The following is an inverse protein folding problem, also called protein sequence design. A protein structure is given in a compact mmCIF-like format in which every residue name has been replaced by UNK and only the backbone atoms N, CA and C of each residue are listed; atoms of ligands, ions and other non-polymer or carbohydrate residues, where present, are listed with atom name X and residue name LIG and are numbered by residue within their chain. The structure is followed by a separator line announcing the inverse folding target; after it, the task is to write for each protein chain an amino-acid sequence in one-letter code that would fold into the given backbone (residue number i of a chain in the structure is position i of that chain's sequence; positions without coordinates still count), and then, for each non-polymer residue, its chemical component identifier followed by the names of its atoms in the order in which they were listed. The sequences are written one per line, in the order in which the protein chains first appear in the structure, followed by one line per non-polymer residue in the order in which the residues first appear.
data_IF_730972645649
#
_entry.id   IF_730972645649
#
_cell.length_a   1.000
_cell.length_b   1.000
_cell.length_c   1.000
_cell.angle_alpha   90.00
_cell.angle_beta   90.00
_cell.angle_gamma   90.00
#
_symmetry.space_group_name_H-M   'P 1'
#
loop_
_entity.id
_entity.type
_entity.pdbx_description
1 polymer ?
#
# COMPACT_ATOMS: atom_id res chain seq x y z
N UNK A 1 32.39 -29.37 1.49
CA UNK A 1 33.66 -28.69 0.79
C UNK A 1 34.46 -30.29 0.54
N UNK A 2 35.52 -30.21 1.23
CA UNK A 2 36.66 -31.61 1.14
C UNK A 2 35.63 -32.71 0.57
N UNK A 3 34.83 -33.22 0.93
CA UNK A 3 34.82 -34.44 0.42
C UNK A 3 34.16 -34.46 -1.12
N UNK A 4 33.00 -33.22 -1.91
CA UNK A 4 33.42 -33.19 -3.76
C UNK A 4 34.26 -32.68 -3.84
N UNK A 5 35.52 -32.24 -3.79
CA UNK A 5 36.68 -31.77 -4.17
C UNK A 5 37.55 -32.76 -4.59
N UNK A 6 37.39 -34.02 -3.68
CA UNK A 6 37.97 -35.84 -3.81
C UNK A 6 37.43 -36.70 -4.86
N UNK A 7 36.01 -36.07 -5.00
CA UNK A 7 35.00 -36.66 -5.81
C UNK A 7 35.27 -36.59 -7.41
N UNK A 8 35.33 -34.97 -7.67
CA UNK A 8 35.44 -34.38 -8.62
C UNK A 8 37.04 -34.73 -9.38
N UNK A 9 38.19 -34.87 -8.51
CA UNK A 9 39.36 -34.93 -8.86
C UNK A 9 39.69 -36.51 -9.15
N UNK A 10 38.81 -37.63 -8.50
CA UNK A 10 38.59 -38.80 -8.92
C UNK A 10 38.19 -39.32 -9.72
N UNK A 11 36.77 -38.29 -10.51
CA UNK A 11 36.48 -39.16 -11.43
C UNK A 11 36.72 -38.58 -12.79
N UNK A 12 37.47 -37.21 -12.73
CA UNK A 12 38.22 -36.09 -14.08
C UNK A 12 39.48 -36.98 -14.46
N UNK A 13 40.41 -37.90 -13.40
CA UNK A 13 41.46 -38.70 -13.68
C UNK A 13 40.42 -39.85 -14.18
N UNK A 14 39.78 -40.39 -13.83
CA UNK A 14 39.66 -41.45 -14.06
C UNK A 14 38.78 -41.31 -15.94
N UNK A 15 39.01 -40.52 -15.89
CA UNK A 15 37.96 -40.25 -17.67
C UNK A 15 39.30 -40.41 -18.31
N UNK A 16 40.66 -39.80 -17.77
CA UNK A 16 41.51 -39.42 -19.06
C UNK A 16 42.25 -41.29 -18.79
N UNK A 17 42.50 -41.70 -17.70
CA UNK A 17 42.90 -43.21 -17.97
C UNK A 17 41.84 -43.92 -18.63
N UNK A 18 41.17 -43.74 -19.26
CA UNK A 18 40.16 -44.47 -20.19
C UNK A 18 40.14 -43.93 -21.39
N UNK A 19 41.03 -42.90 -21.60
CA UNK A 19 41.24 -41.92 -22.90
C UNK A 19 39.84 -40.98 -23.35
N UNK A 20 39.20 -40.87 -22.62
CA UNK A 20 37.95 -40.53 -23.36
C UNK A 20 38.37 -38.86 -23.24
N UNK A 21 39.21 -37.96 -22.29
CA UNK A 21 40.28 -37.13 -22.16
C UNK A 21 41.35 -36.99 -22.06
N UNK A 22 42.22 -36.41 -22.72
CA UNK A 22 43.37 -35.73 -22.21
C UNK A 22 43.85 -35.44 -21.21
N UNK A 23 45.30 -35.77 -20.25
CA UNK A 23 45.49 -35.41 -19.08
C UNK A 23 45.77 -33.66 -18.77
N UNK A 24 45.43 -33.27 -19.80
CA UNK A 24 45.42 -31.65 -20.08
C UNK A 24 44.38 -31.30 -19.65
N UNK A 25 42.88 -31.85 -20.51
CA UNK A 25 41.72 -31.33 -20.55
C UNK A 25 41.22 -31.68 -18.83
N UNK A 26 41.82 -33.15 -18.42
CA UNK A 26 41.49 -33.35 -16.89
C UNK A 26 41.78 -32.45 -15.91
N UNK A 27 43.23 -31.98 -15.90
CA UNK A 27 43.14 -30.70 -15.14
C UNK A 27 43.03 -29.12 -15.25
N UNK A 28 42.25 -29.52 -16.46
CA UNK A 28 41.49 -27.69 -16.97
C UNK A 28 40.26 -27.75 -16.23
N UNK A 29 40.12 -28.87 -16.49
CA UNK A 29 38.35 -29.39 -16.08
C UNK A 29 38.16 -29.36 -14.48
N UNK A 30 39.08 -30.11 -13.61
CA UNK A 30 39.51 -29.60 -12.13
C UNK A 30 39.70 -28.46 -11.49
N UNK A 31 40.36 -27.63 -12.56
CA UNK A 31 40.52 -25.86 -12.16
C UNK A 31 39.52 -25.47 -12.13
N UNK A 32 38.53 -25.40 -13.37
CA UNK A 32 37.23 -25.12 -13.17
C UNK A 32 36.51 -25.78 -12.21
N UNK A 33 36.34 -27.19 -11.56
CA UNK A 33 35.51 -27.46 -10.48
C UNK A 33 36.55 -26.78 -8.89
N UNK A 34 37.63 -26.53 -9.04
CA UNK A 34 37.65 -26.45 -8.14
C UNK A 34 38.09 -24.89 -7.53
N UNK A 35 37.90 -24.61 -8.41
CA UNK A 35 37.96 -22.72 -8.33
C UNK A 35 35.93 -22.50 -8.06
N UNK A 36 35.82 -22.04 -7.22
CA UNK A 36 34.58 -21.48 -6.41
C UNK A 36 34.63 -20.29 -7.75
N UNK A 37 33.56 -20.46 -8.45
CA UNK A 37 33.12 -18.93 -9.57
C UNK A 37 33.41 -17.63 -8.89
N UNK A 38 34.86 -17.41 -9.07
CA UNK A 38 34.75 -15.86 -8.69
C UNK A 38 33.30 -15.86 -9.42
N UNK A 39 32.24 -15.37 -9.05
CA UNK A 39 30.85 -14.62 -8.61
C UNK A 39 31.14 -13.37 -9.01
N UNK A 40 31.53 -13.24 -10.01
CA UNK A 40 30.92 -11.34 -10.51
C UNK A 40 29.74 -11.48 -10.17
N UNK A 41 29.78 -10.54 -8.90
CA UNK A 41 28.45 -9.82 -8.43
C UNK A 41 27.83 -9.33 -9.87
N UNK A 42 26.93 -10.33 -10.46
CA UNK A 42 25.51 -9.81 -11.48
C UNK A 42 24.72 -8.77 -10.13
N UNK A 43 25.41 -7.65 -10.00
CA UNK A 43 24.31 -6.48 -9.63
C UNK A 43 23.02 -7.04 -10.40
N UNK A 44 21.91 -7.41 -9.64
CA UNK A 44 20.54 -7.42 -10.66
C UNK A 44 20.58 -6.20 -11.38
N UNK A 45 20.43 -6.38 -12.51
CA UNK A 45 19.60 -5.06 -13.50
C UNK A 45 19.12 -4.31 -12.99
N UNK A 46 19.31 -2.80 -12.56
CA UNK A 46 17.92 -1.75 -11.66
C UNK A 46 16.82 -2.00 -12.56
N UNK A 47 15.76 -2.90 -11.24
CA UNK A 47 14.56 -3.41 -12.15
C UNK A 47 13.85 -1.80 -12.66
N UNK A 48 13.41 -1.83 -13.93
CA UNK A 48 12.99 -0.26 -14.27
C UNK A 48 11.35 -0.66 -14.27
N UNK A 49 11.13 0.08 -12.93
CA UNK A 49 9.72 0.37 -12.49
C UNK A 49 9.16 1.22 -12.92
N UNK A 50 9.11 1.88 -14.14
CA UNK A 50 8.61 2.50 -15.18
C UNK A 50 7.58 1.54 -15.88
N UNK A 51 9.00 0.30 -16.35
CA UNK A 51 8.43 -0.74 -17.46
C UNK A 51 7.69 -1.25 -16.85
N UNK A 52 8.01 -1.93 -15.62
CA UNK A 52 6.82 -2.95 -14.80
C UNK A 52 5.53 -2.43 -14.34
N UNK A 53 5.20 -1.19 -14.11
CA UNK A 53 4.49 -0.68 -14.26
C UNK A 53 3.18 -0.54 -15.12
N UNK A 54 4.43 0.17 -16.49
CA UNK A 54 3.19 -0.30 -17.50
C UNK A 54 2.63 -1.46 -17.97
N UNK A 55 3.72 -2.50 -17.62
CA UNK A 55 3.77 -4.13 -18.52
C UNK A 55 2.55 -4.36 -17.56
N UNK A 56 2.48 -4.43 -16.27
CA UNK A 56 1.56 -4.89 -15.25
C UNK A 56 0.31 -4.76 -15.60
N UNK A 57 -0.01 -3.05 -15.70
CA UNK A 57 -0.98 -2.52 -16.02
C UNK A 57 -1.76 -2.29 -17.16
N UNK A 58 -1.23 -2.95 -18.36
CA UNK A 58 -1.93 -3.23 -19.27
C UNK A 58 -2.17 -3.78 -19.46
N UNK A 59 -2.01 -4.93 -18.50
CA UNK A 59 -2.48 -6.51 -18.73
C UNK A 59 -4.14 -6.77 -17.91
N UNK A 60 -4.40 -5.65 -16.90
CA UNK A 60 -5.39 -5.62 -16.43
C UNK A 60 -6.42 -4.92 -17.23
N UNK A 61 -7.75 -5.60 -17.43
CA UNK A 61 -9.36 -5.40 -18.63
C UNK A 61 -9.44 -4.18 -18.48
N UNK A 62 -10.18 -3.91 -19.41
CA UNK A 62 -11.18 -2.69 -19.31
C UNK A 62 -10.03 -1.48 -20.19
N UNK A 63 -10.90 -0.70 -20.91
CA UNK A 63 -10.42 0.06 -21.53
C UNK A 63 -9.20 1.20 -21.29
N UNK A 64 -8.48 1.84 -21.66
CA UNK A 64 -7.42 2.89 -21.36
C UNK A 64 -6.70 3.86 -22.13
N UNK A 65 -6.54 4.86 -22.07
CA UNK A 65 -5.22 5.55 -22.91
C UNK A 65 -4.02 4.99 -22.81
N UNK A 66 -3.35 4.59 -23.83
CA UNK A 66 -1.93 3.73 -23.41
C UNK A 66 -0.84 5.45 -23.71
N UNK A 67 -1.17 6.22 -24.24
CA UNK A 67 -0.03 7.42 -24.02
C UNK A 67 -0.41 7.89 -22.22
N UNK A 68 -1.62 8.17 -21.79
CA UNK A 68 -1.95 8.72 -20.72
C UNK A 68 -0.96 7.51 -19.58
N UNK A 69 -1.25 6.25 -19.64
CA UNK A 69 -0.58 5.75 -19.51
C UNK A 69 0.45 5.68 -18.85
N UNK A 70 1.63 5.33 -19.94
CA UNK A 70 2.64 5.60 -20.30
C UNK A 70 3.12 6.80 -19.55
N UNK A 71 3.07 8.23 -19.82
CA UNK A 71 3.47 9.09 -18.85
C UNK A 71 3.03 9.23 -17.71
N UNK A 72 1.52 8.25 -17.13
CA UNK A 72 1.67 8.46 -15.38
C UNK A 72 2.96 7.17 -14.52
N UNK A 73 3.07 5.86 -15.81
CA UNK A 73 4.10 5.13 -15.39
C UNK A 73 5.17 5.67 -15.19
N UNK A 74 5.83 6.71 -15.70
CA UNK A 74 7.28 7.91 -15.77
C UNK A 74 7.26 8.32 -14.10
N UNK A 75 6.36 8.71 -13.55
CA UNK A 75 6.39 8.81 -11.91
C UNK A 75 6.15 7.53 -11.31
N UNK A 76 6.33 6.51 -11.86
CA UNK A 76 6.41 5.21 -10.65
C UNK A 76 7.28 4.70 -10.12
N UNK A 77 7.55 4.74 -8.89
CA UNK A 77 8.36 4.61 -7.96
C UNK A 77 8.11 3.53 -6.97
N UNK A 78 9.14 2.78 -6.00
CA UNK A 78 9.10 1.61 -5.06
C UNK A 78 9.86 2.02 -3.75
N UNK A 79 9.26 1.94 -2.98
CA UNK A 79 10.04 2.39 -1.76
C UNK A 79 10.81 1.18 -1.29
N UNK A 80 12.15 1.26 -0.55
CA UNK A 80 12.98 0.28 -0.45
C UNK A 80 12.51 -1.21 0.55
N UNK A 81 12.58 -1.70 0.40
CA UNK A 81 12.19 -3.09 0.40
C UNK A 81 10.51 -3.66 0.38
N UNK A 82 9.92 -2.64 -0.19
CA UNK A 82 8.48 -3.08 -0.82
C UNK A 82 8.44 -3.94 -2.44
N UNK A 83 8.67 -5.25 -1.94
CA UNK A 83 8.08 -6.52 -3.04
C UNK A 83 7.34 -6.90 -2.09
N UNK A 84 6.73 -8.24 -3.08
CA UNK A 84 5.81 -9.52 -2.56
C UNK A 84 6.21 -10.29 -1.88
N UNK A 85 5.69 -11.34 -1.50
CA UNK A 85 6.15 -12.68 -1.06
C UNK A 85 7.52 -13.33 -2.16
N UNK A 86 6.95 -13.28 -3.45
CA UNK A 86 8.05 -13.73 -4.35
C UNK A 86 8.46 -13.04 -5.05
N UNK A 87 8.87 -11.83 -4.75
CA UNK A 87 9.97 -10.15 -4.64
C UNK A 87 9.79 -9.80 -6.12
N UNK A 88 8.53 -9.64 -6.61
CA UNK A 88 8.12 -8.61 -7.58
C UNK A 88 7.95 -7.51 -6.34
N UNK A 89 8.51 -6.33 -7.08
CA UNK A 89 8.48 -4.92 -6.47
C UNK A 89 6.42 -4.72 -6.46
N UNK A 90 6.57 -3.86 -5.11
CA UNK A 90 5.45 -3.24 -5.30
C UNK A 90 5.62 -1.53 -5.78
N UNK A 91 4.91 -0.99 -6.55
CA UNK A 91 5.01 -0.15 -7.34
C UNK A 91 4.19 0.95 -6.94
N UNK A 92 4.20 2.41 -6.75
CA UNK A 92 3.27 3.29 -6.43
C UNK A 92 3.59 4.35 -7.44
N UNK A 93 2.56 5.43 -7.85
CA UNK A 93 2.53 6.56 -8.91
C UNK A 93 2.23 7.95 -7.36
N UNK A 94 2.29 8.93 -7.38
CA UNK A 94 2.70 9.77 -6.90
C UNK A 94 2.61 11.13 -7.47
N UNK A 95 1.49 11.90 -6.96
CA UNK A 95 1.13 13.59 -7.32
C UNK A 95 1.16 14.12 -6.75
N UNK A 96 1.85 15.48 -6.23
CA UNK A 96 1.56 16.08 -5.03
C UNK A 96 0.61 17.22 -5.56
N UNK A 97 -0.03 17.45 -3.98
CA UNK A 97 -0.73 18.66 -4.70
C UNK A 97 -0.15 20.01 -5.25
N UNK A 98 -1.18 20.93 -5.83
CA UNK A 98 -0.10 22.19 -6.12
C UNK A 98 -0.24 23.29 -5.60
N UNK A 99 -1.17 22.67 -4.50
CA UNK A 99 -1.38 23.68 -3.23
C UNK A 99 -1.33 23.26 -1.81
N UNK A 100 -0.08 23.46 -1.23
CA UNK A 100 -0.26 22.78 0.25
C UNK A 100 -0.76 23.16 1.44
N UNK A 101 -1.42 24.18 1.41
CA UNK A 101 -2.11 24.96 2.84
C UNK A 101 -3.32 24.09 3.26
N UNK A 102 -3.99 23.77 2.67
CA UNK A 102 -4.80 22.95 2.78
C UNK A 102 -4.97 21.32 1.77
N UNK A 103 -4.62 20.88 1.30
CA UNK A 103 -4.28 19.95 0.50
C UNK A 103 -4.21 18.51 1.37
N UNK A 104 -5.03 17.58 1.11
CA UNK A 104 -4.92 16.56 1.94
C UNK A 104 -3.90 15.30 1.38
N UNK A 105 -3.12 14.41 2.37
CA UNK A 105 -2.88 13.05 1.39
C UNK A 105 -3.55 11.97 1.26
N UNK A 106 -4.15 11.62 0.27
CA UNK A 106 -5.09 10.51 0.03
C UNK A 106 -3.93 9.33 -0.86
N UNK A 107 -4.06 8.28 -0.09
CA UNK A 107 -3.05 7.06 -0.19
C UNK A 107 -4.45 6.31 -0.47
N UNK A 108 -4.48 5.67 -1.51
CA UNK A 108 -5.62 4.97 -2.46
C UNK A 108 -4.61 3.43 -3.17
N UNK A 109 -5.49 2.69 -3.60
CA UNK A 109 -4.67 0.96 -2.97
C UNK A 109 -5.73 0.08 -3.74
N UNK A 110 -5.41 -0.71 -4.60
CA UNK A 110 -6.20 -1.81 -5.60
C UNK A 110 -5.59 -2.95 -5.34
N UNK A 111 -6.20 -4.00 -5.54
CA UNK A 111 -5.49 -5.36 -5.58
C UNK A 111 -4.74 -5.80 -4.82
N UNK A 112 -5.58 -5.34 -3.16
CA UNK A 112 -5.17 -6.27 -1.96
C UNK A 112 -5.31 -7.90 -1.74
N UNK A 113 -6.69 -8.08 -2.75
CA UNK A 113 -6.41 -9.32 -3.08
C UNK A 113 -6.64 -9.61 -4.53
N UNK A 114 -5.77 -10.60 -5.11
CA UNK A 114 -5.26 -10.79 -6.49
C UNK A 114 -6.50 -10.73 -7.59
N UNK A 115 -7.75 -11.68 -6.72
CA UNK A 115 -8.90 -12.09 -7.95
C UNK A 115 -9.59 -11.17 -7.98
N UNK A 116 -9.63 -9.66 -7.23
CA UNK A 116 -10.43 -8.59 -7.75
C UNK A 116 -9.69 -7.45 -8.86
N UNK A 117 -9.51 -7.80 -10.19
CA UNK A 117 -8.96 -7.68 -11.31
C UNK A 117 -9.86 -6.06 -11.09
N UNK A 118 -10.49 -5.80 -11.23
CA UNK A 118 -11.66 -4.48 -11.66
C UNK A 118 -11.24 -3.31 -10.82
N UNK A 119 -10.44 -3.81 -9.45
CA UNK A 119 -10.19 -2.96 -8.47
C UNK A 119 -8.78 -2.02 -8.57
N UNK A 120 -8.04 -2.79 -9.76
CA UNK A 120 -6.62 -2.29 -10.21
C UNK A 120 -7.43 -1.18 -12.01
N UNK A 121 -8.32 -1.76 -12.50
CA UNK A 121 -8.76 -0.69 -13.44
C UNK A 121 -9.39 0.28 -12.60
N UNK A 122 -9.91 0.42 -11.74
CA UNK A 122 -9.95 2.37 -11.54
C UNK A 122 -8.72 2.96 -10.93
N UNK A 123 -7.32 2.20 -10.24
CA UNK A 123 -6.26 2.86 -9.79
C UNK A 123 -5.73 3.18 -11.17
N UNK A 124 -5.72 2.12 -12.27
CA UNK A 124 -5.15 2.45 -13.76
C UNK A 124 -6.12 3.67 -14.44
N UNK A 125 -6.93 3.71 -14.39
CA UNK A 125 -7.62 5.01 -14.77
C UNK A 125 -7.33 6.36 -14.01
N UNK A 126 -7.53 6.20 -12.59
CA UNK A 126 -6.92 7.32 -11.65
C UNK A 126 -5.78 7.88 -11.89
N UNK A 127 -4.54 7.08 -11.91
CA UNK A 127 -3.36 7.61 -12.56
C UNK A 127 -3.02 8.08 -13.51
N UNK A 128 -3.88 7.41 -14.63
CA UNK A 128 -3.86 8.34 -15.78
C UNK A 128 -4.75 9.59 -15.91
N UNK A 129 -5.50 9.62 -15.32
CA UNK A 129 -6.54 10.99 -14.91
C UNK A 129 -5.26 12.09 -14.33
N UNK A 130 -5.10 12.00 -13.07
CA UNK A 130 -3.55 12.59 -12.23
C UNK A 130 -2.60 13.28 -12.67
N UNK A 131 -2.00 12.10 -14.40
CA UNK A 131 -1.38 13.12 -14.61
C UNK A 131 -1.71 14.58 -15.57
N UNK A 132 -2.93 14.48 -16.23
CA UNK A 132 -3.18 15.39 -16.62
C UNK A 132 -4.02 16.76 -15.87
N UNK A 133 -4.18 15.82 -14.05
CA UNK A 133 -4.94 17.34 -13.69
C UNK A 133 -3.85 18.05 -12.82
N UNK A 134 -3.98 19.38 -12.22
CA UNK A 134 -3.90 20.23 -11.34
C UNK A 134 -4.30 19.96 -9.52
N UNK A 135 -3.41 18.86 -9.17
CA UNK A 135 -5.09 17.89 -8.31
C UNK A 135 -4.33 19.33 -7.11
N UNK A 136 -6.33 19.09 -6.35
CA UNK A 136 -6.46 19.85 -5.35
C UNK A 136 -5.75 18.67 -4.30
N UNK A 137 -5.77 17.92 -3.95
CA UNK A 137 -5.13 16.66 -3.14
C UNK A 137 -3.83 16.50 -3.58
N UNK A 138 -3.08 15.87 -2.47
CA UNK A 138 -1.64 14.95 -2.61
C UNK A 138 -2.20 13.34 -3.00
N UNK A 139 -1.58 12.57 -3.83
CA UNK A 139 -2.43 11.33 -4.16
C UNK A 139 -1.48 10.38 -4.24
N UNK A 140 -1.00 9.18 -3.40
CA UNK A 140 -0.53 8.32 -3.52
C UNK A 140 -0.88 7.15 -4.11
N UNK A 141 -0.63 6.60 -5.15
CA UNK A 141 -1.69 5.11 -5.65
C UNK A 141 -0.85 4.05 -5.88
N UNK A 142 -1.15 2.89 -5.18
CA UNK A 142 -0.22 1.76 -5.21
C UNK A 142 -1.53 0.82 -5.93
N UNK A 143 -1.48 0.53 -7.30
CA UNK A 143 -2.51 0.04 -8.26
C UNK A 143 -2.51 -1.57 -8.34
N UNK A 144 -1.65 -2.03 -7.54
CA UNK A 144 -1.36 -3.65 -7.40
C UNK A 144 -0.98 -3.70 -5.72
N UNK A 145 -1.25 -4.08 -4.86
CA UNK A 145 -1.11 -4.26 -3.60
C UNK A 145 -0.43 -5.76 -3.69
N UNK A 146 -1.01 -6.90 -4.24
CA UNK A 146 -0.59 -8.50 -4.39
C UNK A 146 -0.62 -8.93 -5.48
N UNK A 147 0.66 -8.38 -6.29
CA UNK A 147 0.70 -8.40 -7.66
C UNK A 147 1.31 -10.37 -7.39
N UNK A 148 1.58 -11.54 -6.46
CA UNK A 148 1.47 -12.67 -6.76
C UNK A 148 0.54 -12.77 -6.63
N UNK A 149 -0.79 -12.39 -6.10
CA UNK A 149 -1.95 -12.59 -5.98
C UNK A 149 -2.50 -12.56 -7.32
N UNK A 150 -1.95 -11.18 -7.86
CA UNK A 150 -2.92 -11.26 -9.23
C UNK A 150 -2.45 -12.04 -10.21
N UNK A 151 -0.75 -12.24 -10.44
CA UNK A 151 -0.18 -12.88 -11.28
C UNK A 151 -1.06 -14.81 -11.54
N UNK A 152 -1.46 -15.68 -9.75
CA UNK A 152 -1.98 -16.53 -9.68
C UNK A 152 -3.79 -16.71 -9.45
N UNK A 153 -4.09 -15.35 -9.81
CA UNK A 153 -5.50 -14.90 -9.99
C UNK A 153 -6.43 -15.76 -8.24
N UNK A 154 -5.24 -14.93 -7.24
CA UNK A 154 -6.12 -15.77 -6.19
C UNK A 154 -6.22 -14.17 -4.99
N UNK A 155 -7.24 -14.35 -3.85
CA UNK A 155 -7.87 -13.68 -3.28
C UNK A 155 -5.90 -13.63 -2.12
N UNK A 156 -5.25 -14.62 -2.12
CA UNK A 156 -4.61 -14.29 -0.72
C UNK A 156 -3.23 -14.18 -1.81
N UNK A 157 -2.42 -13.81 -0.84
CA UNK A 157 -0.82 -13.85 -1.19
C UNK A 157 -0.39 -15.20 -1.71
N UNK A 158 1.18 -15.35 -1.79
CA UNK A 158 1.62 -17.13 -1.91
C UNK A 158 1.84 -17.08 -1.02
N UNK A 159 1.88 -16.83 -0.02
CA UNK A 159 1.37 -17.61 1.21
C UNK A 159 0.46 -17.78 1.49
N UNK A 160 -0.63 -17.95 0.66
CA UNK A 160 -2.25 -18.27 1.18
C UNK A 160 -2.82 -17.34 2.21
N UNK A 161 -2.33 -16.34 2.34
CA UNK A 161 -2.65 -15.31 3.44
C UNK A 161 -3.51 -14.17 2.95
N UNK A 162 -4.32 -13.67 3.37
CA UNK A 162 -5.44 -13.19 3.27
C UNK A 162 -4.97 -11.29 3.93
N UNK A 163 -4.03 -11.06 3.14
CA UNK A 163 -3.48 -9.74 3.28
C UNK A 163 -4.46 -8.50 4.10
N UNK A 164 -5.69 -8.66 3.91
CA UNK A 164 -6.55 -7.78 4.44
C UNK A 164 -7.00 -8.14 5.83
N UNK A 165 -6.11 -9.44 5.81
CA UNK A 165 -6.94 -10.03 7.56
C UNK A 165 -5.34 -10.04 8.14
N UNK A 166 -4.13 -9.43 7.73
CA UNK A 166 -2.94 -9.79 8.49
C UNK A 166 -2.54 -8.40 8.85
N UNK A 167 -3.06 -7.32 9.26
CA UNK A 167 -2.83 -5.84 9.87
C UNK A 167 -2.60 -5.93 10.99
N UNK A 168 -1.45 -5.47 12.01
CA UNK A 168 -1.38 -5.71 13.18
C UNK A 168 -2.06 -4.46 14.06
N UNK A 169 -3.92 -5.27 14.05
CA UNK A 169 -5.12 -4.44 14.71
C UNK A 169 -4.13 -4.41 16.12
N UNK A 170 -4.81 -4.01 17.17
CA UNK A 170 -4.76 -3.80 18.44
C UNK A 170 -5.58 -5.15 19.34
N UNK A 171 -6.00 -5.45 18.40
CA UNK A 171 -7.29 -7.17 18.65
C UNK A 171 -6.49 -8.06 17.95
N UNK A 172 -5.24 -8.15 17.06
CA UNK A 172 -4.96 -9.43 15.90
C UNK A 172 -4.64 -10.82 16.78
N UNK A 173 -3.66 -10.23 18.29
CA UNK A 173 -3.51 -11.56 18.45
C UNK A 173 -4.64 -12.12 19.45
N UNK A 174 -5.22 -11.72 20.02
CA UNK A 174 -6.12 -12.67 20.61
C UNK A 174 -7.37 -12.78 19.56
N UNK A 175 -7.62 -12.19 18.58
CA UNK A 175 -9.27 -12.38 17.89
C UNK A 175 -9.21 -13.07 16.84
N UNK A 176 -7.71 -12.73 15.95
CA UNK A 176 -8.03 -12.94 14.29
C UNK A 176 -8.01 -14.57 14.03
N UNK A 177 -7.09 -15.07 14.51
CA UNK A 177 -7.01 -16.76 14.68
C UNK A 177 -8.55 -17.47 15.20
N UNK A 178 -8.72 -16.99 16.63
CA UNK A 178 -9.82 -17.79 17.37
C UNK A 178 -11.21 -16.90 15.92
N UNK A 179 -11.06 -16.29 15.23
CA UNK A 179 -12.61 -15.90 14.57
C UNK A 179 -12.41 -16.50 13.64
N UNK A 180 -11.18 -16.60 12.74
CA UNK A 180 -11.11 -17.54 11.57
C UNK A 180 -11.61 -18.67 11.61
N UNK A 181 -10.79 -19.11 13.02
CA UNK A 181 -11.39 -21.16 13.14
C UNK A 181 -13.07 -21.05 13.54
N UNK A 182 -13.71 -20.01 13.85
CA UNK A 182 -15.21 -20.11 13.83
C UNK A 182 -16.13 -19.41 12.80
N UNK A 183 -15.07 -19.28 11.66
CA UNK A 183 -16.01 -18.53 10.11
C UNK A 183 -15.82 -20.05 9.67
N UNK A 184 -17.17 -20.42 8.62
CA UNK A 184 -17.09 -21.39 8.05
C UNK A 184 -16.10 -22.67 7.28
N UNK A 185 -16.21 -23.39 8.11
CA UNK A 185 -15.12 -24.12 7.53
C UNK A 185 -13.49 -23.79 7.91
N UNK A 186 -13.04 -22.82 8.45
CA UNK A 186 -12.22 -21.84 8.37
C UNK A 186 -11.31 -21.54 7.35
N UNK A 187 -12.42 -20.58 6.28
CA UNK A 187 -12.33 -20.43 4.99
C UNK A 187 -11.02 -20.00 4.83
N UNK A 188 -10.06 -20.97 3.82
CA UNK A 188 -8.67 -20.28 3.55
C UNK A 188 -8.68 -18.93 3.06
N UNK A 189 -9.89 -18.67 2.16
CA UNK A 189 -9.24 -17.36 1.17
C UNK A 189 -9.56 -16.22 2.54
N UNK A 190 -9.39 -16.62 3.71
CA UNK A 190 -9.54 -14.79 4.70
C UNK A 190 -8.73 -15.72 5.92
N UNK A 191 -7.09 -16.62 5.63
CA UNK A 191 -6.28 -16.96 6.35
C UNK A 191 -6.14 -15.53 7.39
N UNK A 192 -5.50 -15.35 8.26
CA UNK A 192 -5.36 -13.95 8.69
C UNK A 192 -3.39 -14.11 8.48
N UNK A 193 -3.20 -15.12 8.99
CA UNK A 193 -1.39 -15.25 8.37
C UNK A 193 -0.94 -16.05 9.49
N UNK A 194 0.01 -16.13 9.85
CA UNK A 194 0.80 -16.79 11.37
C UNK A 194 0.63 -15.82 12.85
N UNK A 195 1.07 -14.71 12.20
CA UNK A 195 1.33 -13.42 13.47
C UNK A 195 0.86 -12.31 12.59
N UNK A 196 0.56 -11.17 13.28
CA UNK A 196 0.32 -9.68 12.72
C UNK A 196 1.52 -9.22 11.63
N UNK A 197 1.15 -8.35 11.19
CA UNK A 197 2.18 -8.05 9.69
C UNK A 197 3.12 -9.28 9.47
N UNK A 198 3.01 -10.44 9.29
CA UNK A 198 3.61 -11.70 8.65
C UNK A 198 3.85 -11.40 7.53
N UNK A 199 3.23 -11.01 6.49
CA UNK A 199 3.37 -10.59 5.09
C UNK A 199 4.33 -9.70 4.22
N UNK A 200 4.98 -9.71 3.94
CA UNK A 200 5.58 -8.77 3.26
C UNK A 200 4.89 -7.43 2.17
N UNK A 201 3.58 -8.02 1.61
CA UNK A 201 2.64 -7.05 1.35
C UNK A 201 2.06 -6.35 2.23
N UNK A 202 1.76 -7.02 3.57
CA UNK A 202 1.55 -5.98 4.52
C UNK A 202 2.18 -4.94 5.15
N UNK A 203 3.61 -5.36 5.38
CA UNK A 203 4.86 -4.82 5.82
C UNK A 203 4.92 -3.56 5.05
N UNK A 204 4.83 -3.78 3.51
CA UNK A 204 4.90 -2.28 2.37
C UNK A 204 3.99 -1.32 2.58
N UNK A 205 2.50 -1.92 2.92
CA UNK A 205 1.81 -1.19 2.95
C UNK A 205 1.84 -0.24 4.25
N UNK A 206 2.56 -0.85 5.45
CA UNK A 206 2.78 0.15 6.90
C UNK A 206 3.81 0.83 6.59
N UNK A 207 5.16 0.21 5.35
CA UNK A 207 5.94 1.20 5.62
C UNK A 207 5.12 2.95 4.40
N UNK A 208 4.54 2.28 3.71
CA UNK A 208 3.65 3.38 2.87
C UNK A 208 2.99 4.47 3.85
N UNK A 209 2.53 3.81 4.76
CA UNK A 209 1.80 4.62 5.61
C UNK A 209 2.66 5.39 6.57
N UNK A 210 3.92 4.87 6.91
CA UNK A 210 4.73 5.63 7.70
C UNK A 210 5.25 6.85 7.09
N UNK A 211 5.79 6.39 5.79
CA UNK A 211 6.60 7.53 4.68
C UNK A 211 5.64 8.71 4.43
N UNK A 212 4.44 8.35 3.51
CA UNK A 212 3.43 9.05 3.17
C UNK A 212 2.70 9.70 4.40
N UNK A 213 2.26 8.87 5.41
CA UNK A 213 1.16 9.72 6.22
C UNK A 213 0.44 10.53 5.68
N UNK A 214 -0.64 9.28 5.29
CA UNK A 214 -2.15 9.92 4.90
C UNK A 214 -2.89 10.28 5.30
N UNK A 215 -3.68 11.22 5.71
CA UNK A 215 -4.85 11.91 6.13
C UNK A 215 -6.07 10.92 5.42
N UNK A 216 -6.22 10.23 4.56
CA UNK A 216 -7.21 9.41 4.18
C UNK A 216 -6.95 8.34 3.25
N UNK A 217 -7.35 7.24 3.57
CA UNK A 217 -7.23 5.78 2.57
C UNK A 217 -8.54 5.43 2.18
N UNK A 218 -7.86 5.08 0.49
CA UNK A 218 -9.04 4.36 -0.23
C UNK A 218 -8.76 3.22 -0.97
N UNK A 219 -9.13 2.07 -0.44
CA UNK A 219 -9.29 0.57 -0.47
C UNK A 219 -10.65 0.18 -1.46
N UNK A 220 -9.96 0.17 -3.09
CA UNK A 220 -10.70 -0.66 -4.08
C UNK A 220 -10.70 -1.89 -4.08
N UNK A 221 -11.95 -2.42 -3.95
CA UNK A 221 -12.28 -3.92 -3.57
C UNK A 221 -13.65 -4.64 -4.47
N UNK A 222 -13.83 -5.74 -4.53
CA UNK A 222 -15.07 -6.24 -5.16
C UNK A 222 -15.64 -7.48 -4.53
N UNK A 223 -17.25 -7.71 -4.50
CA UNK A 223 -17.73 -7.13 -5.46
C UNK A 223 -18.76 -6.88 -4.94
N UNK A 224 -18.99 -6.19 -4.07
CA UNK A 224 -20.25 -5.95 -2.87
C UNK A 224 -20.95 -4.77 -3.61
N UNK A 225 -20.45 -4.23 -4.49
CA UNK A 225 -20.93 -2.89 -4.66
C UNK A 225 -21.77 -1.67 -3.99
N UNK A 226 -20.64 -1.39 -2.94
CA UNK A 226 -20.88 -0.52 -1.67
C UNK A 226 -19.73 0.62 -2.05
N UNK A 227 -20.18 1.73 -1.08
CA UNK A 227 -18.89 2.41 -0.68
C UNK A 227 -19.25 2.22 1.19
N UNK A 228 -18.36 1.39 1.76
CA UNK A 228 -17.83 1.56 2.93
C UNK A 228 -17.15 2.69 3.78
N UNK A 229 -17.47 3.75 4.07
CA UNK A 229 -16.93 4.32 5.49
C UNK A 229 -16.73 4.15 6.68
N UNK A 230 -15.24 3.71 7.04
CA UNK A 230 -14.55 3.83 8.58
C UNK A 230 -14.35 5.27 8.58
N UNK A 231 -14.72 6.21 9.53
CA UNK A 231 -15.05 7.54 9.67
C UNK A 231 -16.06 8.18 10.66
N UNK A 232 -15.89 9.26 10.89
CA UNK A 232 -16.80 9.78 11.29
C UNK A 232 -17.87 9.31 10.99
N UNK A 233 -19.27 9.52 12.15
CA UNK A 233 -20.52 8.77 11.69
C UNK A 233 -21.59 9.75 11.22
N UNK A 234 -20.84 11.08 11.01
CA UNK A 234 -21.83 12.22 11.22
C UNK A 234 -21.60 13.30 9.70
N UNK A 235 -21.27 12.55 9.14
CA UNK A 235 -20.83 13.41 7.61
C UNK A 235 -22.26 12.86 6.78
N UNK A 236 -22.53 14.27 5.79
CA UNK A 236 -23.37 13.58 4.72
C UNK A 236 -22.36 13.40 3.66
N UNK A 237 -22.55 12.63 3.09
CA UNK A 237 -21.53 12.31 1.79
C UNK A 237 -22.59 12.87 0.51
N UNK A 238 -21.79 12.94 -0.75
CA UNK A 238 -22.40 12.91 -2.02
C UNK A 238 -22.80 11.38 -2.44
N UNK A 239 -24.05 11.99 -2.57
CA UNK A 239 -24.54 10.60 -3.52
C UNK A 239 -23.87 10.34 -4.75
N UNK A 240 -24.12 9.07 -4.75
CA UNK A 240 -22.94 8.17 -6.11
C UNK A 240 -23.96 6.53 -6.28
N UNK A 241 -24.96 7.11 -7.48
CA UNK A 241 -26.26 6.29 -7.82
C UNK A 241 -25.51 4.85 -8.36
N UNK A 242 -23.89 4.40 -8.21
CA UNK A 242 -23.44 3.20 -9.17
C UNK A 242 -22.92 2.46 -7.73
N UNK A 243 -23.32 2.93 -6.74
CA UNK A 243 -22.59 2.41 -5.32
C UNK A 243 -23.32 2.70 -4.11
N UNK A 244 -24.59 2.72 -3.43
CA UNK A 244 -25.04 3.54 -2.18
C UNK A 244 -23.70 3.15 -0.67
N UNK A 245 -24.03 3.82 -0.40
CA UNK A 245 -23.29 4.17 1.13
C UNK A 245 -23.45 3.11 2.36
N UNK A 246 -23.27 2.29 2.57
CA UNK A 246 -23.49 1.21 3.34
C UNK A 246 -22.31 0.46 4.51
N UNK A 247 -22.28 0.88 5.61
CA UNK A 247 -21.35 0.20 6.64
C UNK A 247 -21.45 -1.12 6.45
N UNK A 248 -20.25 -2.03 6.28
CA UNK A 248 -19.75 -3.29 6.72
C UNK A 248 -19.20 -3.69 8.01
N UNK A 249 -19.04 -2.81 8.47
CA UNK A 249 -17.74 -2.81 9.83
C UNK A 249 -16.88 -3.33 9.69
N UNK A 250 -15.85 -3.58 10.61
CA UNK A 250 -14.31 -3.91 10.44
C UNK A 250 -14.20 -5.18 11.30
N UNK A 251 -12.78 -6.06 10.71
CA UNK A 251 -12.22 -7.09 11.36
C UNK A 251 -11.43 -7.34 12.09
N UNK A 252 -10.90 -7.88 13.00
CA UNK A 252 -9.60 -8.20 13.35
C UNK A 252 -8.23 -8.25 12.48
N UNK A 253 -7.52 -7.33 11.61
CA UNK A 253 -6.71 -7.51 11.07
C UNK A 253 -6.76 -6.77 9.51
N UNK A 254 -7.93 -6.74 9.40
CA UNK A 254 -8.54 -5.68 8.51
C UNK A 254 -7.62 -3.62 8.32
N UNK A 255 -7.55 -3.60 7.27
CA UNK A 255 -7.32 -2.09 6.70
C UNK A 255 -8.08 -0.90 7.31
N UNK A 256 -9.89 -1.51 7.61
CA UNK A 256 -10.46 -0.09 8.13
C UNK A 256 -10.14 -0.18 9.57
N UNK A 257 -10.46 -1.33 10.66
CA UNK A 257 -10.11 -1.82 11.77
C UNK A 257 -8.79 -1.00 12.23
N UNK A 258 -7.59 -1.28 11.58
CA UNK A 258 -5.99 -0.86 11.71
C UNK A 258 -6.03 0.77 11.79
N UNK A 259 -6.32 1.43 10.84
CA UNK A 259 -6.86 3.17 10.46
C UNK A 259 -7.21 3.50 10.65
N UNK A 260 -8.48 3.25 10.99
CA UNK A 260 -9.36 4.35 11.73
C UNK A 260 -9.96 3.61 12.75
N UNK A 261 -10.14 2.55 13.23
CA UNK A 261 -10.27 2.48 14.62
C UNK A 261 -8.89 2.51 15.70
N UNK A 262 -7.99 2.09 15.10
CA UNK A 262 -6.41 1.81 15.98
C UNK A 262 -5.89 3.27 15.70
N UNK A 263 -5.79 3.93 14.34
CA UNK A 263 -5.11 5.27 14.09
C UNK A 263 -5.96 6.32 13.85
N UNK A 264 -7.14 6.73 13.94
CA UNK A 264 -7.88 7.69 13.75
C UNK A 264 -7.53 8.66 12.20
N UNK A 265 -7.46 7.51 11.33
CA UNK A 265 -6.96 7.72 9.68
C UNK A 265 -8.73 7.06 9.44
N UNK A 266 -9.29 7.99 8.79
CA UNK A 266 -10.58 7.72 8.40
C UNK A 266 -10.33 6.67 6.85
N UNK A 267 -11.10 5.70 6.50
CA UNK A 267 -10.76 4.95 5.39
C UNK A 267 -12.03 4.49 4.35
N UNK A 268 -12.07 4.61 2.99
CA UNK A 268 -13.03 4.29 2.17
C UNK A 268 -12.71 3.03 1.52
N UNK A 269 -13.42 2.45 1.56
CA UNK A 269 -13.96 0.87 1.11
C UNK A 269 -14.38 0.96 -0.06
N UNK A 270 -13.83 1.23 -1.01
CA UNK A 270 -15.01 1.20 -2.27
C UNK A 270 -15.07 -0.11 -2.97
N UNK A 271 -16.05 -0.59 -3.10
CA UNK A 271 -16.48 -1.94 -3.33
C UNK A 271 -17.15 -1.97 -4.75
N UNK A 272 -16.55 -2.21 -5.87
CA UNK A 272 -17.31 -2.38 -7.01
C UNK A 272 -18.40 -3.20 -6.96
N UNK A 273 -19.56 -3.81 -8.06
CA UNK A 273 -20.36 -4.73 -8.60
C UNK A 273 -19.26 -5.68 -9.66
N UNK A 274 -18.54 -5.75 -9.47
CA UNK A 274 -17.25 -6.37 -10.45
C UNK A 274 -17.01 -6.06 -11.18
N UNK A 275 -17.06 -6.78 -12.69
CA UNK A 275 -17.20 -6.32 -13.91
C UNK A 275 -18.53 -5.69 -14.87
N UNK A 276 -19.55 -5.59 -14.02
CA UNK A 276 -20.94 -5.15 -13.81
C UNK A 276 -21.83 -3.90 -13.48
N UNK A 277 -20.09 -2.95 -12.85
CA UNK A 277 -20.79 -1.80 -12.14
C UNK A 277 -20.47 -0.97 -12.06
N UNK A 278 -19.39 -0.33 -12.88
CA UNK A 278 -18.90 1.01 -13.14
C UNK A 278 -17.92 0.47 -14.53
N UNK A 279 -18.38 1.07 -15.78
CA UNK A 279 -17.52 0.38 -16.57
C UNK A 279 -17.24 1.53 -17.39
N UNK A 280 -17.34 2.83 -16.95
CA UNK A 280 -16.98 4.24 -17.64
C UNK A 280 -15.94 4.99 -17.33
N UNK A 281 -15.63 5.21 -17.64
CA UNK A 281 -14.06 6.68 -17.52
C UNK A 281 -14.61 8.01 -16.44
N UNK A 282 -15.87 8.24 -16.97
CA UNK A 282 -16.23 9.47 -16.55
C UNK A 282 -16.66 8.72 -15.25
N UNK A 283 -17.43 7.67 -15.03
CA UNK A 283 -17.84 7.43 -13.38
C UNK A 283 -16.57 7.23 -12.37
N UNK A 284 -15.39 6.00 -12.74
CA UNK A 284 -14.37 6.59 -12.65
C UNK A 284 -13.96 8.06 -11.78
N UNK A 285 -14.25 8.45 -13.23
CA UNK A 285 -14.07 10.18 -12.51
C UNK A 285 -14.29 11.10 -11.46
N UNK A 286 -15.57 10.79 -11.75
CA UNK A 286 -16.50 11.04 -10.71
C UNK A 286 -16.66 10.37 -9.31
N UNK A 287 -16.16 9.05 -9.55
CA UNK A 287 -15.81 8.26 -8.03
C UNK A 287 -14.34 8.87 -7.63
N UNK A 288 -13.85 9.38 -8.24
CA UNK A 288 -12.27 10.10 -7.56
C UNK A 288 -12.60 11.24 -7.05
N UNK A 289 -13.18 12.43 -7.82
CA UNK A 289 -13.67 13.49 -7.39
C UNK A 289 -14.69 13.25 -6.17
N UNK A 290 -15.56 12.48 -5.28
CA UNK A 290 -16.34 12.17 -4.58
C UNK A 290 -15.26 11.86 -3.63
N UNK A 291 -14.39 10.83 -3.72
CA UNK A 291 -13.83 9.88 -2.49
C UNK A 291 -12.85 11.28 -2.22
N UNK A 292 -12.13 12.28 -3.34
CA UNK A 292 -11.53 13.68 -2.38
C UNK A 292 -12.42 14.70 -2.05
N UNK A 293 -13.77 14.75 -2.09
CA UNK A 293 -14.66 15.27 -1.29
C UNK A 293 -14.65 14.95 0.09
N UNK A 294 -14.93 13.45 0.49
CA UNK A 294 -14.99 12.61 1.42
C UNK A 294 -14.05 12.98 2.18
N UNK A 295 -12.37 12.57 2.14
CA UNK A 295 -11.25 13.01 1.99
C UNK A 295 -10.75 14.55 2.95
N UNK A 296 -11.54 15.72 2.39
CA UNK A 296 -11.74 17.06 2.87
C UNK A 296 -12.81 17.02 3.98
N UNK A 297 -14.03 16.64 3.74
CA UNK A 297 -14.83 16.90 4.69
C UNK A 297 -14.45 15.78 6.12
N UNK A 298 -14.08 14.23 6.20
CA UNK A 298 -13.41 14.20 7.34
C UNK A 298 -12.37 14.59 7.99
N UNK A 299 -11.42 15.39 7.29
CA UNK A 299 -10.24 15.97 8.11
C UNK A 299 -10.92 17.24 8.97
N UNK A 300 -11.80 18.32 7.56
CA UNK A 300 -12.53 19.22 9.01
C UNK A 300 -13.03 18.85 10.08
N UNK A 301 -13.85 17.70 9.59
CA UNK A 301 -15.16 17.16 11.37
C UNK A 301 -13.54 17.30 12.31
N UNK A 302 -12.69 16.23 12.09
CA UNK A 302 -11.42 16.02 12.75
C UNK A 302 -11.02 17.33 13.42
N UNK A 303 -10.39 18.28 12.51
CA UNK A 303 -9.84 19.30 12.90
C UNK A 303 -10.58 19.92 13.92
N UNK A 304 -12.02 20.05 14.00
CA UNK A 304 -13.39 20.79 14.56
C UNK A 304 -13.25 19.92 16.18
N UNK A 305 -13.38 18.91 15.91
CA UNK A 305 -13.27 18.01 17.41
C UNK A 305 -11.96 18.02 18.17
N UNK A 306 -10.89 18.29 17.44
CA UNK A 306 -9.61 18.49 18.05
C UNK A 306 -9.05 20.11 18.76
N UNK A 307 -9.79 20.78 17.82
CA UNK A 307 -9.94 22.65 18.52
C UNK A 307 -11.14 22.53 19.47
N UNK A 308 -12.38 21.50 20.29
CA UNK A 308 -12.95 22.23 20.76
C UNK A 308 -12.66 21.47 22.18
N UNK A 309 -11.64 20.29 21.75
CA UNK A 309 -11.04 19.84 23.38
C UNK A 309 -9.69 19.89 23.41
N UNK A 310 -9.09 21.41 22.88
CA UNK A 310 -8.40 22.00 23.52
C UNK A 310 -8.77 22.88 25.10
N UNK A 311 -8.29 23.25 26.39
CA UNK A 311 -8.76 23.88 27.42
C UNK A 311 -8.63 24.73 26.93
N UNK A 312 -9.36 25.64 27.49
CA UNK A 312 -9.29 27.50 27.01
C UNK A 312 -8.70 27.93 27.84
N UNK A 313 -7.24 28.12 27.91
CA UNK A 313 -6.22 28.68 28.68
C UNK A 313 -7.16 30.40 28.50
N UNK A 314 -7.62 30.54 29.48
CA UNK A 314 -7.93 31.58 30.24
C UNK A 314 -6.93 32.25 30.25
N UNK A 315 -6.60 33.74 29.45
CA UNK A 315 -6.10 35.15 29.71
C UNK A 315 -6.13 35.49 31.00
N UNK A 316 -4.73 35.45 31.94
CA UNK A 316 -5.38 35.93 32.95
C UNK A 316 -4.48 37.30 32.30
N UNK A 317 -5.09 38.57 32.82
CA UNK A 317 -4.60 39.93 32.09
C UNK A 317 -4.10 40.61 33.46
N UNK A 318 -2.53 40.53 33.54
CA UNK A 318 -1.90 40.72 34.65
C UNK A 318 -2.72 42.57 34.62
N UNK A 319 -3.28 42.96 35.56
CA UNK A 319 -3.52 44.18 36.25
C UNK A 319 -2.97 44.63 37.58
N UNK A 320 -1.47 44.92 37.14
CA UNK A 320 -0.57 45.46 38.40
C UNK A 320 0.46 46.25 37.44
N UNK A 321 -0.55 47.80 37.10
CA UNK A 321 0.52 48.77 36.93
C UNK A 321 -0.42 49.78 37.05
N UNK A 322 0.11 50.73 38.43
CA UNK A 322 -0.13 52.25 38.65
C UNK A 322 -0.86 52.46 40.01
N UNK A 323 0.45 52.77 40.62
CA UNK A 323 0.21 54.01 42.05
C UNK A 323 1.36 54.05 42.47
N UNK A 324 2.32 54.36 42.36
CA UNK A 324 3.49 55.26 43.66
C UNK A 324 3.90 56.49 42.83
N UNK A 325 3.57 57.33 43.03
CA UNK A 325 4.25 59.03 42.44
C UNK A 325 4.71 59.54 43.91
N UNK A 326 6.34 60.21 43.74
CA UNK A 326 6.61 60.48 44.77
C UNK A 326 6.09 61.80 44.90
N UNK A 327 5.76 62.07 46.76
CA UNK A 327 5.86 63.07 47.15
C UNK A 327 6.95 63.82 47.29
N UNK A 328 7.49 64.57 46.75
CA UNK A 328 8.41 65.72 47.58
C UNK A 328 7.57 66.84 48.69
N UNK A 329 7.93 67.03 49.73
CA UNK A 329 8.14 67.75 50.92
C UNK A 329 9.40 68.40 51.52
N UNK A 330 9.55 70.04 51.64
CA UNK A 330 10.30 70.36 51.49
C UNK A 330 10.95 70.37 53.54
N UNK A 331 11.65 70.61 53.83
CA UNK A 331 12.50 71.82 54.75
C UNK A 331 11.56 71.75 56.35
N UNK A 332 12.68 71.69 57.25
CA UNK A 332 13.11 72.01 58.27
C UNK A 332 14.29 71.19 58.66
#
# INVERSE_FOLDING_TARGET
MSYFKTLARSFSYALAAFGVISASEADMTLKRALNPLQGGQISPTPIDVQKLCFESLRKISGTFDKERLHRACQFAKVLPGCQSTLGEPIFYFEKLASSSNSAKKILTMSLIHGDETSSGTVSRSWISRLVDLDSRNSWRVIPIVNPDGFKANTRTNANKVDVNRNFPTANWESQAIARWKRSKNSDPRRYPGPSPASEKETQCLLKHFSDFQPDFIISVHTPLGILDFDGPKHLSFPKFSPLPWISLGNYPGSLGRYMWKDRQVPVLTIELKGSEGISRLEEFDRLQDISGTVAIQSDRYLRSKNRRQKPKTKKVQSEARNQARPESVSGT
#
